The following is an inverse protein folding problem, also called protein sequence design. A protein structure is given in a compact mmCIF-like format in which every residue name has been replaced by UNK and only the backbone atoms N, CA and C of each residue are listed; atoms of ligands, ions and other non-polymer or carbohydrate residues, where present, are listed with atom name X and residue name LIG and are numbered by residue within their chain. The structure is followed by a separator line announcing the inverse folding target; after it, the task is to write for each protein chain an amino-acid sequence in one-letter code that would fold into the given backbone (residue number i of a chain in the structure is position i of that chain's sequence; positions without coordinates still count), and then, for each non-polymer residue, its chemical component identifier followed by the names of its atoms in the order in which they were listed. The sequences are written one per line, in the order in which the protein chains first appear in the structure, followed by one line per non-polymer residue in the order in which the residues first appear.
data_IF_430735169216
#
_entry.id   IF_430735169216
#
_cell.length_a   1.000
_cell.length_b   1.000
_cell.length_c   1.000
_cell.angle_alpha   90.00
_cell.angle_beta   90.00
_cell.angle_gamma   90.00
#
_symmetry.space_group_name_H-M   'P 1'
#
loop_
_entity.id
_entity.type
_entity.pdbx_description
1 polymer ?
#
# COMPACT_ATOMS: atom_id res chain seq x y z
N UNK A 1 -4.09 -26.67 10.24
CA UNK A 1 -3.50 -25.16 10.18
C UNK A 1 -4.44 -24.36 10.62
N UNK A 2 -5.91 -24.75 10.42
CA UNK A 2 -6.51 -24.38 11.11
C UNK A 2 -6.76 -23.29 12.41
N UNK A 3 -7.22 -24.42 13.61
CA UNK A 3 -7.02 -24.72 14.65
C UNK A 3 -5.65 -23.51 14.77
N UNK A 4 -4.63 -24.06 14.48
CA UNK A 4 -3.38 -23.12 14.62
C UNK A 4 -3.77 -22.20 15.19
N UNK A 5 -3.61 -21.51 13.59
CA UNK A 5 -4.32 -19.93 13.00
C UNK A 5 -5.01 -19.98 14.17
N UNK A 6 -6.28 -20.36 14.65
CA UNK A 6 -7.30 -19.73 15.29
C UNK A 6 -6.78 -19.47 16.80
N UNK A 7 -6.36 -20.61 17.47
CA UNK A 7 -5.77 -20.18 18.70
C UNK A 7 -4.40 -19.13 18.81
N UNK A 8 -3.63 -19.23 17.72
CA UNK A 8 -2.48 -17.79 18.15
C UNK A 8 -3.40 -16.58 17.47
N UNK A 9 -4.66 -16.53 17.42
CA UNK A 9 -5.67 -15.01 17.12
C UNK A 9 -5.85 -14.73 18.53
N UNK A 10 -6.51 -15.73 18.93
CA UNK A 10 -7.56 -15.49 19.74
C UNK A 10 -6.63 -14.90 21.49
N UNK A 11 -7.77 -13.82 22.06
CA UNK A 11 -7.58 -12.79 22.30
C UNK A 11 -5.86 -11.38 22.07
N UNK A 12 -6.10 -11.83 20.71
CA UNK A 12 -5.07 -10.64 20.21
C UNK A 12 -5.60 -9.12 19.76
N UNK A 13 -5.45 -8.13 19.61
CA UNK A 13 -5.68 -7.41 19.04
C UNK A 13 -5.58 -7.19 17.51
N UNK A 14 -6.02 -7.12 16.51
CA UNK A 14 -6.25 -7.47 14.91
C UNK A 14 -6.62 -6.72 14.12
N UNK A 15 -6.24 -6.20 13.13
CA UNK A 15 -6.54 -5.83 11.70
C UNK A 15 -7.20 -6.97 10.83
N UNK A 16 -8.53 -6.35 9.97
CA UNK A 16 -9.02 -7.54 9.00
C UNK A 16 -8.55 -6.33 7.93
N UNK A 17 -8.32 -7.51 6.95
CA UNK A 17 -7.50 -6.71 5.90
C UNK A 17 -8.98 -7.41 4.50
N UNK A 18 -9.22 -6.75 3.64
CA UNK A 18 -9.78 -7.26 3.16
C UNK A 18 -9.92 -7.10 1.50
N UNK A 19 -9.95 -7.53 0.64
CA UNK A 19 -9.72 -6.81 -0.95
C UNK A 19 -11.07 -8.02 -1.97
N UNK A 20 -11.00 -7.41 -3.05
CA UNK A 20 -12.64 -8.16 -3.77
C UNK A 20 -11.57 -8.83 -5.07
N UNK A 21 -11.90 -9.18 -5.76
CA UNK A 21 -11.24 -9.57 -7.26
C UNK A 21 -12.32 -10.56 -8.21
N UNK A 22 -12.06 -10.50 -9.52
CA UNK A 22 -12.85 -11.61 -10.47
C UNK A 22 -12.36 -12.55 -10.70
N UNK A 23 -12.45 -13.89 -10.76
CA UNK A 23 -12.06 -14.66 -11.55
C UNK A 23 -12.00 -15.14 -12.64
N UNK A 24 -10.96 -16.01 -13.63
CA UNK A 24 -11.07 -16.30 -14.81
C UNK A 24 -12.31 -16.88 -15.16
N UNK A 25 -13.33 -17.27 -14.28
CA UNK A 25 -14.72 -18.54 -14.93
C UNK A 25 -15.79 -16.63 -14.36
N UNK A 26 -15.41 -15.72 -13.80
CA UNK A 26 -15.91 -14.65 -14.00
C UNK A 26 -16.84 -14.68 -12.51
N UNK A 27 -16.62 -14.63 -11.22
CA UNK A 27 -16.72 -15.21 -10.30
C UNK A 27 -16.00 -14.03 -9.64
N UNK A 28 -17.00 -13.65 -8.52
CA UNK A 28 -16.46 -12.91 -7.90
C UNK A 28 -15.94 -13.43 -6.18
N UNK A 29 -15.10 -13.10 -5.78
CA UNK A 29 -14.53 -13.62 -4.55
C UNK A 29 -13.83 -12.60 -3.99
N UNK A 30 -14.04 -12.26 -2.31
CA UNK A 30 -13.24 -12.09 -1.00
C UNK A 30 -12.27 -12.12 -0.38
N UNK A 31 -11.18 -12.04 -0.68
CA UNK A 31 -10.12 -12.04 0.04
C UNK A 31 -10.24 -11.62 2.13
N UNK A 32 -10.42 -12.47 2.54
CA UNK A 32 -10.18 -11.82 4.46
C UNK A 32 -8.68 -12.71 4.91
N UNK A 33 -8.39 -11.26 4.90
CA UNK A 33 -7.29 -11.65 5.96
C UNK A 33 -7.51 -11.19 7.33
N UNK A 34 -6.31 -11.48 8.26
CA UNK A 34 -5.77 -11.41 9.55
C UNK A 34 -4.66 -10.92 10.14
N UNK A 35 -4.55 -9.73 10.88
CA UNK A 35 -3.22 -9.23 11.04
C UNK A 35 -3.52 -8.84 12.72
N UNK A 36 -2.09 -9.86 13.37
CA UNK A 36 -1.78 -9.56 14.65
C UNK A 36 -1.11 -8.01 14.38
N UNK A 37 -1.66 -7.48 15.60
CA UNK A 37 -1.20 -6.06 15.79
C UNK A 37 -0.39 -5.70 16.82
N UNK A 38 0.07 -7.26 17.67
CA UNK A 38 1.44 -7.33 18.56
C UNK A 38 2.59 -6.70 17.95
N UNK A 39 3.83 -6.56 19.16
CA UNK A 39 5.39 -5.98 18.51
C UNK A 39 5.94 -7.56 18.10
N UNK A 40 5.87 -8.01 16.99
CA UNK A 40 6.34 -8.68 16.03
C UNK A 40 6.84 -9.23 15.09
N UNK A 41 5.68 -7.88 14.23
CA UNK A 41 6.03 -8.00 12.69
C UNK A 41 5.19 -9.25 11.48
N UNK A 42 4.41 -9.72 12.77
CA UNK A 42 3.49 -10.68 11.68
C UNK A 42 2.88 -10.60 10.63
N UNK A 43 3.21 -11.13 9.53
CA UNK A 43 2.46 -11.05 8.34
C UNK A 43 1.17 -11.66 8.72
N UNK A 44 0.23 -10.60 7.60
CA UNK A 44 -1.10 -11.29 7.71
C UNK A 44 -1.26 -12.79 7.40
N UNK A 45 -2.46 -13.48 8.08
CA UNK A 45 -2.68 -14.87 7.67
C UNK A 45 -4.18 -14.87 6.70
N UNK A 46 -4.19 -15.68 6.00
CA UNK A 46 -5.30 -15.51 4.74
C UNK A 46 -6.46 -16.26 5.81
N UNK A 47 -7.16 -15.77 6.30
CA UNK A 47 -8.66 -16.44 7.13
C UNK A 47 -9.53 -17.22 6.37
N UNK A 48 -9.92 -16.35 4.75
CA UNK A 48 -10.98 -16.90 4.48
C UNK A 48 -10.95 -16.46 2.81
N UNK A 49 -11.48 -17.12 1.79
CA UNK A 49 -11.54 -16.87 0.28
C UNK A 49 -13.12 -17.09 0.09
N UNK A 50 -13.68 -15.88 0.09
CA UNK A 50 -15.32 -16.61 -0.05
C UNK A 50 -15.97 -15.69 -1.16
N UNK A 51 -16.27 -16.88 -1.70
CA UNK A 51 -17.41 -16.09 -3.46
C UNK A 51 -19.00 -15.38 -2.69
N UNK A 52 -18.62 -14.43 -3.39
CA UNK A 52 -19.99 -14.31 -3.41
C UNK A 52 -20.79 -13.65 -4.68
N UNK A 53 -22.14 -14.20 -4.44
CA UNK A 53 -23.03 -13.76 -5.27
C UNK A 53 -23.16 -12.75 -5.91
N UNK A 54 -23.02 -11.60 -5.62
CA UNK A 54 -22.80 -10.00 -5.66
C UNK A 54 -21.71 -9.27 -5.48
N UNK A 55 -21.45 -8.07 -5.65
CA UNK A 55 -20.33 -7.06 -5.32
C UNK A 55 -21.31 -5.88 -4.69
N UNK A 56 -21.60 -5.94 -3.35
CA UNK A 56 -22.04 -4.86 -2.48
C UNK A 56 -22.16 -4.81 -1.23
N UNK A 57 -22.29 -3.82 -0.47
CA UNK A 57 -22.15 -3.79 0.77
C UNK A 57 -22.44 -4.66 1.52
N UNK A 58 -23.83 -5.08 2.01
CA UNK A 58 -24.26 -6.84 2.18
C UNK A 58 -23.68 -8.00 2.07
N UNK A 59 -22.77 -8.09 0.99
CA UNK A 59 -22.21 -9.32 0.88
C UNK A 59 -20.99 -9.67 1.32
N UNK A 60 -20.22 -8.01 1.40
CA UNK A 60 -18.88 -7.75 1.88
C UNK A 60 -18.99 -8.09 3.30
N UNK A 61 -19.95 -7.52 4.00
CA UNK A 61 -20.30 -7.09 5.20
C UNK A 61 -20.74 -8.91 6.11
N UNK A 62 -21.31 -9.33 5.09
CA UNK A 62 -21.74 -10.98 6.53
C UNK A 62 -20.55 -11.61 5.73
N UNK A 63 -19.90 -11.45 4.67
CA UNK A 63 -18.57 -12.50 4.30
C UNK A 63 -18.16 -11.94 5.62
N UNK A 64 -17.34 -11.01 6.08
CA UNK A 64 -16.22 -10.65 6.79
C UNK A 64 -16.95 -11.48 8.33
N UNK A 65 -18.22 -10.67 8.58
CA UNK A 65 -18.48 -11.12 10.01
C UNK A 65 -18.98 -12.89 9.95
N UNK A 66 -19.48 -13.75 9.30
CA UNK A 66 -19.23 -14.98 9.09
C UNK A 66 -17.89 -15.39 9.50
N UNK A 67 -17.01 -14.85 9.01
CA UNK A 67 -15.55 -15.68 8.85
C UNK A 67 -14.96 -14.77 10.38
N UNK A 68 -15.27 -13.66 10.92
CA UNK A 68 -14.54 -13.49 12.55
C UNK A 68 -15.33 -14.14 13.21
N UNK A 69 -16.85 -14.87 12.49
CA UNK A 69 -17.19 -16.35 14.10
C UNK A 69 -16.47 -17.01 13.95
N UNK A 70 -16.67 -17.64 12.22
CA UNK A 70 -15.48 -18.73 12.14
C UNK A 70 -14.67 -19.15 13.42
N UNK A 71 -13.47 -17.76 12.74
CA UNK A 71 -12.44 -17.89 13.76
C UNK A 71 -12.04 -17.67 15.72
N UNK A 72 -13.51 -17.35 16.17
CA UNK A 72 -13.54 -16.96 17.86
C UNK A 72 -13.14 -15.35 17.73
N UNK A 73 -12.93 -14.48 16.46
CA UNK A 73 -12.28 -13.14 16.87
C UNK A 73 -13.48 -12.17 17.77
N UNK A 74 -12.98 -12.08 18.58
CA UNK A 74 -13.86 -10.86 19.34
C UNK A 74 -13.86 -9.47 18.84
N UNK A 75 -15.46 -9.07 17.97
CA UNK A 75 -15.34 -7.71 17.73
C UNK A 75 -14.89 -6.82 18.22
N UNK A 76 -14.89 -6.43 19.59
CA UNK A 76 -14.07 -5.58 20.56
C UNK A 76 -12.63 -5.34 20.02
N UNK A 77 -12.24 -6.77 19.99
CA UNK A 77 -10.40 -7.25 19.49
C UNK A 77 -9.71 -6.58 17.94
N UNK A 78 -11.07 -6.06 17.03
CA UNK A 78 -10.75 -5.57 16.11
C UNK A 78 -10.72 -4.19 16.03
N UNK A 79 -9.38 -3.77 15.53
CA UNK A 79 -8.96 -2.23 15.56
C UNK A 79 -8.76 -1.81 14.29
N UNK A 80 -8.56 -2.40 13.45
CA UNK A 80 -8.63 -1.96 11.93
C UNK A 80 -9.30 -2.65 10.74
N UNK A 81 -10.08 -1.78 10.12
CA UNK A 81 -10.78 -2.75 8.97
C UNK A 81 -10.07 -2.14 7.28
N UNK A 82 -9.12 -2.86 6.76
CA UNK A 82 -8.54 -2.08 5.78
C UNK A 82 -9.17 -2.89 4.26
N UNK A 83 -9.14 -2.03 3.67
CA UNK A 83 -9.77 -2.43 1.82
C UNK A 83 -9.81 -1.37 1.27
N UNK A 84 -10.13 -1.87 -0.29
CA UNK A 84 -10.09 -0.93 -1.68
C UNK A 84 -10.72 0.35 -1.39
N UNK A 85 -10.78 1.60 -1.67
CA UNK A 85 -11.73 2.59 -1.93
C UNK A 85 -13.25 2.73 -2.59
N UNK A 86 -13.43 1.77 -2.90
CA UNK A 86 -14.54 1.42 -3.19
C UNK A 86 -15.90 1.94 -2.60
N UNK A 87 -16.61 2.64 -3.29
CA UNK A 87 -18.15 3.13 -2.76
C UNK A 87 -18.91 1.78 -1.68
N UNK A 88 -18.92 0.60 -2.53
CA UNK A 88 -19.55 -0.54 -1.63
C UNK A 88 -19.01 -0.49 -0.35
N UNK A 89 -17.58 -0.65 -0.28
CA UNK A 89 -16.38 -1.38 0.66
C UNK A 89 -16.63 -0.21 1.88
N UNK A 90 -16.84 1.28 1.20
CA UNK A 90 -16.56 1.89 2.23
C UNK A 90 -18.06 2.02 3.20
N UNK A 91 -19.19 2.05 2.55
CA UNK A 91 -20.62 1.47 2.65
C UNK A 91 -20.70 0.06 3.66
N UNK A 92 -19.94 -0.68 3.34
CA UNK A 92 -19.73 -1.99 4.53
C UNK A 92 -19.24 -1.73 5.72
N UNK A 93 -18.52 -0.87 6.00
CA UNK A 93 -17.41 -0.46 6.62
C UNK A 93 -18.70 0.46 7.81
N UNK A 94 -18.91 1.27 6.72
CA UNK A 94 -19.82 2.51 7.49
C UNK A 94 -21.20 2.22 8.09
N UNK A 95 -22.14 1.44 7.62
CA UNK A 95 -23.46 1.15 7.30
C UNK A 95 -23.83 0.00 8.70
N UNK A 96 -22.27 -1.14 8.68
CA UNK A 96 -22.62 -2.51 8.88
C UNK A 96 -21.40 -2.63 10.26
N UNK A 97 -20.25 -2.65 9.87
CA UNK A 97 -19.14 -2.96 10.81
C UNK A 97 -18.71 -2.04 11.61
N UNK A 98 -18.91 -0.88 11.54
CA UNK A 98 -18.57 0.11 12.70
C UNK A 98 -19.22 0.01 13.84
N UNK A 99 -20.72 -0.18 13.48
CA UNK A 99 -21.81 -0.40 14.67
C UNK A 99 -21.20 -1.97 15.40
N UNK A 100 -20.45 -2.84 14.78
CA UNK A 100 -19.90 -4.40 15.58
C UNK A 100 -18.46 -4.06 15.76
N UNK A 101 -17.82 -3.45 15.31
CA UNK A 101 -16.43 -3.23 15.67
C UNK A 101 -15.89 -1.86 16.70
N UNK A 102 -16.54 -1.68 18.01
CA UNK A 102 -16.49 -0.40 18.27
C UNK A 102 -14.76 0.13 18.16
N UNK A 103 -14.07 -0.71 18.11
CA UNK A 103 -12.50 0.20 17.99
C UNK A 103 -11.82 -0.20 17.03
N UNK A 104 -12.47 -0.41 15.83
CA UNK A 104 -12.51 -0.17 14.60
C UNK A 104 -12.60 1.49 14.25
N UNK A 105 -11.20 1.57 13.17
CA UNK A 105 -11.29 2.37 12.17
C UNK A 105 -11.17 1.71 10.53
N UNK A 106 -11.80 2.72 9.81
CA UNK A 106 -11.88 2.29 8.35
C UNK A 106 -10.58 2.86 7.95
N UNK A 107 -9.71 1.97 7.18
CA UNK A 107 -8.43 2.51 6.02
C UNK A 107 -8.89 2.19 4.77
N UNK A 108 -9.22 2.89 4.42
CA UNK A 108 -8.69 2.58 2.69
C UNK A 108 -7.09 2.68 1.95
N UNK A 109 -7.07 1.71 1.39
CA UNK A 109 -5.81 1.43 0.89
C UNK A 109 -5.35 2.59 0.82
N UNK A 110 -4.00 3.26 1.09
CA UNK A 110 -3.17 4.16 0.96
C UNK A 110 -2.32 4.00 -0.48
N UNK A 111 -2.50 2.99 -0.94
CA UNK A 111 -1.30 2.66 -2.40
C UNK A 111 -2.53 2.81 -3.64
N UNK A 112 -3.93 3.22 -3.40
CA UNK A 112 -5.15 3.29 -4.28
C UNK A 112 -5.21 4.76 -4.02
N UNK A 113 -5.36 5.32 -2.72
CA UNK A 113 -5.35 6.52 -2.83
C UNK A 113 -3.95 7.43 -3.38
N UNK A 114 -2.92 6.85 -3.68
CA UNK A 114 -2.05 7.74 -3.91
C UNK A 114 -2.00 7.60 -5.72
N UNK A 115 -2.42 6.01 -6.17
CA UNK A 115 -2.59 5.93 -7.41
C UNK A 115 -3.45 6.74 -8.33
N UNK A 116 -4.84 7.25 -7.04
CA UNK A 116 -6.18 8.03 -7.65
C UNK A 116 -4.98 9.46 -8.09
N UNK A 117 -4.66 9.74 -7.05
CA UNK A 117 -3.71 10.93 -6.62
C UNK A 117 -2.89 11.28 -8.04
N UNK A 118 -2.01 10.45 -8.38
CA UNK A 118 -1.06 10.11 -9.63
C UNK A 118 -2.01 9.87 -11.38
N UNK A 119 -3.14 9.10 -10.94
CA UNK A 119 -3.99 9.10 -12.14
C UNK A 119 -4.62 10.81 -12.68
N UNK A 120 -4.53 11.88 -11.47
CA UNK A 120 -4.87 13.30 -11.96
C UNK A 120 -3.95 13.51 -12.86
N UNK A 121 -2.67 13.34 -12.59
CA UNK A 121 -1.17 13.47 -13.85
C UNK A 121 -1.57 13.39 -15.04
N UNK A 122 -2.20 11.52 -14.78
CA UNK A 122 -1.90 10.57 -16.37
C UNK A 122 -2.85 11.77 -17.03
N UNK A 123 -4.14 11.57 -16.65
CA UNK A 123 -5.76 12.36 -17.25
C UNK A 123 -5.45 13.25 -18.35
N UNK A 124 -4.45 14.42 -17.00
CA UNK A 124 -4.30 16.32 -17.56
C UNK A 124 -2.93 16.20 -18.82
N UNK A 125 -2.14 15.28 -18.27
CA UNK A 125 -0.82 15.13 -19.75
C UNK A 125 -0.93 13.95 -20.70
N UNK A 126 -2.31 14.07 -21.20
CA UNK A 126 -2.59 13.32 -22.21
C UNK A 126 -1.37 12.95 -23.79
N UNK A 127 -0.77 13.87 -23.61
CA UNK A 127 0.09 13.60 -24.98
C UNK A 127 1.38 12.33 -24.46
N UNK A 128 1.80 12.48 -23.18
CA UNK A 128 2.41 11.69 -22.62
C UNK A 128 1.78 10.09 -22.19
N UNK A 129 0.78 10.52 -21.49
CA UNK A 129 -0.18 8.99 -21.43
C UNK A 129 -0.21 8.55 -22.68
N UNK A 130 -0.37 9.18 -24.09
CA UNK A 130 -0.92 8.79 -25.59
C UNK A 130 1.01 7.56 -25.73
N UNK A 131 2.04 8.63 -25.35
CA UNK A 131 3.43 8.12 -25.38
C UNK A 131 3.16 6.88 -24.76
N UNK A 132 3.22 7.12 -23.53
CA UNK A 132 3.50 5.63 -22.53
C UNK A 132 2.81 4.54 -23.19
N UNK A 133 1.27 4.64 -23.98
CA UNK A 133 0.68 3.76 -24.56
C UNK A 133 1.23 3.27 -25.89
N UNK A 134 1.62 4.09 -26.47
CA UNK A 134 2.32 3.57 -28.10
C UNK A 134 3.72 3.09 -27.91
N UNK A 135 4.70 3.32 -26.51
CA UNK A 135 5.63 2.62 -26.37
C UNK A 135 5.28 1.07 -25.89
N UNK A 136 4.39 0.94 -25.24
CA UNK A 136 3.51 -0.52 -24.61
C UNK A 136 3.28 -0.89 -25.91
N UNK A 137 2.34 -0.56 -26.59
CA UNK A 137 1.93 -1.50 -27.68
C UNK A 137 3.24 -1.90 -28.75
N UNK A 138 4.06 -0.71 -28.99
CA UNK A 138 5.29 -1.18 -30.19
C UNK A 138 5.83 -2.39 -29.09
N UNK A 139 6.14 -2.55 -28.11
CA UNK A 139 7.11 -3.51 -27.65
C UNK A 139 6.30 -4.79 -27.11
N UNK A 140 4.77 -5.08 -26.98
CA UNK A 140 4.08 -5.89 -26.27
C UNK A 140 3.56 -6.75 -27.45
N UNK A 141 3.29 -6.06 -28.86
CA UNK A 141 3.07 -6.87 -29.79
C UNK A 141 3.86 -7.35 -30.94
N UNK A 142 5.01 -7.64 -30.50
CA UNK A 142 6.22 -7.85 -31.64
C UNK A 142 7.29 -8.23 -30.18
N UNK A 143 7.46 -9.59 -30.36
CA UNK A 143 8.68 -10.25 -29.69
C UNK A 143 9.72 -10.26 -29.72
N UNK A 144 9.72 -9.60 -31.14
CA UNK A 144 11.49 -9.70 -32.41
C UNK A 144 11.35 -8.72 -31.57
N UNK A 145 10.82 -7.34 -31.47
CA UNK A 145 10.97 -5.92 -31.44
C UNK A 145 11.98 -6.19 -29.74
N UNK A 146 11.14 -6.07 -29.15
CA UNK A 146 11.76 -6.75 -27.84
C UNK A 146 12.97 -7.40 -28.14
N UNK A 147 13.29 -8.36 -28.21
CA UNK A 147 14.82 -8.71 -28.65
C UNK A 147 16.14 -7.90 -29.47
N UNK A 148 15.23 -7.34 -30.31
CA UNK A 148 16.47 -6.37 -30.94
C UNK A 148 16.42 -4.99 -30.15
N UNK A 149 15.49 -4.54 -29.01
CA UNK A 149 16.01 -3.12 -29.12
C UNK A 149 16.52 -3.35 -27.48
N UNK A 150 16.90 -5.07 -26.85
CA UNK A 150 17.40 -5.66 -26.04
C UNK A 150 19.09 -5.69 -26.68
N UNK A 151 19.16 -6.39 -27.89
CA UNK A 151 20.82 -6.43 -28.66
C UNK A 151 21.00 -5.02 -28.85
N UNK A 152 20.25 -4.08 -29.29
CA UNK A 152 20.64 -2.88 -29.40
C UNK A 152 21.16 -1.82 -28.03
N UNK A 153 20.44 -2.02 -27.10
CA UNK A 153 21.12 -1.76 -25.73
C UNK A 153 22.48 -2.26 -25.46
N UNK A 154 22.18 -3.42 -25.52
CA UNK A 154 23.39 -3.80 -25.44
C UNK A 154 24.78 -3.51 -25.99
N UNK A 155 24.67 -3.24 -27.15
CA UNK A 155 25.76 -2.77 -28.02
C UNK A 155 26.17 -1.61 -28.21
N UNK A 156 25.24 -0.68 -27.63
CA UNK A 156 25.52 0.95 -26.32
C UNK A 156 26.02 0.49 -25.54
N UNK A 157 26.61 -0.88 -24.73
CA UNK A 157 27.06 -0.53 -23.51
C UNK A 157 25.92 -0.30 -22.36
N UNK A 158 24.74 -0.23 -22.54
CA UNK A 158 24.39 0.22 -21.30
C UNK A 158 24.37 -0.73 -20.28
N UNK A 159 24.66 0.11 -18.52
CA UNK A 159 24.84 -0.94 -17.65
C UNK A 159 23.25 -1.75 -17.26
N UNK A 160 22.22 -1.36 -17.35
CA UNK A 160 20.84 -2.29 -17.09
C UNK A 160 20.15 -2.22 -18.59
N UNK A 161 20.11 -3.07 -19.18
CA UNK A 161 19.71 -3.32 -20.94
C UNK A 161 18.24 -3.52 -20.03
N UNK A 162 17.22 -3.10 -19.99
CA UNK A 162 16.25 -3.70 -19.73
C UNK A 162 14.74 -3.00 -20.56
N UNK A 163 14.22 -4.26 -20.78
CA UNK A 163 12.82 -3.79 -21.52
C UNK A 163 12.28 -2.32 -20.92
N UNK A 164 11.22 -1.49 -21.80
CA UNK A 164 10.11 -0.41 -20.99
C UNK A 164 9.59 -1.46 -20.07
N UNK A 165 9.04 -0.60 -18.89
CA UNK A 165 8.00 -1.22 -18.18
C UNK A 165 6.82 -0.76 -18.27
N UNK A 166 5.98 -1.90 -18.24
CA UNK A 166 4.50 -2.34 -19.02
C UNK A 166 3.61 -1.41 -18.00
N UNK A 167 2.93 -0.39 -18.01
CA UNK A 167 2.29 0.33 -17.33
C UNK A 167 0.90 -0.46 -16.98
N UNK A 168 0.12 -0.86 -15.94
CA UNK A 168 -0.55 -1.23 -15.61
C UNK A 168 -1.51 -0.47 -14.56
N UNK A 169 -2.39 0.27 -14.89
CA UNK A 169 -3.04 1.12 -14.47
C UNK A 169 -3.89 0.90 -12.80
N UNK A 170 -3.74 -0.45 -12.57
CA UNK A 170 -4.52 -1.24 -11.45
C UNK A 170 -3.11 -1.15 -10.24
N UNK A 171 -2.37 -0.96 -10.95
CA UNK A 171 -0.64 -1.36 -9.92
C UNK A 171 -0.24 -0.13 -9.63
N UNK A 172 -0.44 0.59 -8.48
CA UNK A 172 0.48 1.57 -8.67
C UNK A 172 1.98 1.91 -8.95
N UNK A 173 2.23 3.09 -9.07
CA UNK A 173 3.28 3.44 -9.41
C UNK A 173 4.15 3.24 -10.98
N UNK A 174 3.63 2.10 -11.76
CA UNK A 174 4.12 1.88 -12.61
C UNK A 174 4.29 2.32 -14.16
N UNK A 175 2.97 3.39 -14.16
CA UNK A 175 2.89 4.76 -15.00
C UNK A 175 4.19 5.53 -14.93
N UNK A 176 4.54 5.77 -13.84
CA UNK A 176 5.62 7.00 -13.52
C UNK A 176 7.24 6.10 -13.70
N UNK A 177 7.51 5.04 -13.41
CA UNK A 177 7.91 3.86 -13.27
C UNK A 177 8.51 4.24 -15.18
N UNK A 178 7.21 3.85 -16.03
CA UNK A 178 7.00 3.47 -17.65
C UNK A 178 7.95 4.98 -17.68
N UNK A 179 7.46 6.35 -17.32
CA UNK A 179 8.23 7.54 -17.60
C UNK A 179 9.35 7.80 -17.05
N UNK A 180 9.95 7.34 -16.16
CA UNK A 180 11.35 7.50 -15.70
C UNK A 180 12.09 6.64 -16.58
N UNK A 181 11.45 5.64 -16.69
CA UNK A 181 12.30 4.72 -17.93
C UNK A 181 12.37 5.24 -19.28
N UNK A 182 11.42 6.10 -19.44
CA UNK A 182 11.78 6.82 -20.94
C UNK A 182 12.73 8.32 -21.05
N UNK A 183 12.83 8.85 -19.66
CA UNK A 183 12.80 9.70 -19.16
C UNK A 183 14.42 9.58 -19.70
N UNK A 184 14.52 8.26 -18.75
CA UNK A 184 16.64 7.54 -18.25
C UNK A 184 16.77 7.35 -19.92
N UNK A 185 15.80 6.63 -20.87
CA UNK A 185 16.48 5.87 -22.65
C UNK A 185 16.15 7.26 -23.21
N UNK A 186 15.59 8.26 -22.96
CA UNK A 186 14.94 8.86 -24.35
C UNK A 186 16.18 9.27 -25.68
N UNK A 187 17.37 9.10 -25.44
CA UNK A 187 18.03 8.85 -26.50
C UNK A 187 18.10 7.83 -27.14
N UNK A 188 18.41 6.71 -26.74
CA UNK A 188 17.92 5.49 -27.25
C UNK A 188 16.83 5.04 -27.68
N UNK A 189 15.70 5.31 -27.11
CA UNK A 189 14.08 5.04 -27.59
C UNK A 189 14.41 5.53 -29.04
N UNK A 190 14.32 6.78 -28.96
CA UNK A 190 14.62 7.94 -29.94
C UNK A 190 15.20 7.20 -31.29
N UNK A 191 16.56 6.91 -31.01
CA UNK A 191 17.53 5.97 -31.97
C UNK A 191 16.76 4.94 -32.72
N UNK A 192 16.20 3.65 -31.73
CA UNK A 192 15.58 2.85 -32.25
C UNK A 192 14.44 2.69 -32.23
N UNK A 193 13.40 3.53 -32.50
CA UNK A 193 12.13 4.12 -33.13
C UNK A 193 12.66 4.06 -34.32
N UNK A 194 13.82 5.23 -35.37
CA UNK A 194 13.75 5.70 -35.97
C UNK A 194 14.65 4.90 -36.96
N UNK A 195 15.50 3.73 -36.34
CA UNK A 195 15.93 2.28 -36.78
C UNK A 195 14.55 1.24 -37.62
N UNK A 196 13.51 1.21 -36.18
CA UNK A 196 12.53 0.28 -36.91
C UNK A 196 11.82 0.97 -38.04
N UNK A 197 11.34 2.13 -37.66
CA UNK A 197 10.29 3.13 -38.88
C UNK A 197 11.06 2.68 -39.99
N UNK A 198 12.85 2.87 -40.22
CA UNK A 198 13.42 2.79 -41.74
C UNK A 198 13.08 1.51 -41.79
N UNK A 199 13.16 -0.01 -41.30
CA UNK A 199 12.71 -1.10 -41.67
C UNK A 199 11.42 -1.47 -41.62
N UNK A 200 10.36 -0.36 -41.27
CA UNK A 200 8.82 -0.84 -41.36
C UNK A 200 8.30 0.50 -40.82
N UNK A 201 8.14 1.40 -42.13
CA UNK A 201 7.96 2.29 -42.87
C UNK A 201 6.16 2.54 -42.63
N UNK A 202 5.68 1.70 -42.82
CA UNK A 202 3.91 1.37 -42.52
C UNK A 202 3.37 1.28 -41.38
N UNK A 203 4.41 1.06 -40.04
CA UNK A 203 3.48 1.00 -39.13
C UNK A 203 3.37 2.40 -38.26
N UNK A 204 2.13 2.74 -38.37
CA UNK A 204 1.54 3.75 -37.94
C UNK A 204 1.92 4.53 -36.61
N UNK A 205 1.84 3.43 -35.44
CA UNK A 205 2.28 3.43 -34.28
C UNK A 205 3.94 3.87 -33.75
N UNK A 206 5.14 3.07 -34.74
CA UNK A 206 6.42 3.81 -34.52
C UNK A 206 6.48 5.09 -35.12
N UNK A 207 5.99 5.86 -36.49
CA UNK A 207 5.73 6.70 -36.65
C UNK A 207 4.98 7.71 -35.64
N UNK A 208 3.83 7.56 -34.96
CA UNK A 208 3.08 8.74 -34.01
C UNK A 208 3.84 8.85 -32.71
N UNK A 209 4.26 7.67 -32.30
CA UNK A 209 5.51 7.40 -31.21
C UNK A 209 6.75 8.42 -31.43
N UNK A 210 7.42 8.67 -32.64
CA UNK A 210 8.56 9.45 -32.90
C UNK A 210 7.94 10.67 -33.11
N UNK A 211 6.83 11.13 -33.25
CA UNK A 211 6.48 12.68 -33.23
C UNK A 211 5.91 13.34 -32.10
N UNK A 212 6.07 12.36 -31.09
CA UNK A 212 5.09 12.82 -29.77
C UNK A 212 6.46 13.20 -29.22
N UNK A 213 7.88 11.71 -29.62
CA UNK A 213 9.25 12.14 -28.23
C UNK A 213 9.69 13.33 -29.04
N UNK A 214 9.47 13.93 -30.60
CA UNK A 214 10.16 15.01 -30.82
C UNK A 214 9.96 16.52 -30.34
N UNK A 215 8.53 16.40 -29.90
CA UNK A 215 7.70 17.70 -29.21
C UNK A 215 8.11 17.53 -27.13
N UNK A 216 8.44 16.47 -26.82
CA UNK A 216 8.23 15.91 -25.32
C UNK A 216 9.86 16.49 -24.69
N UNK A 217 11.02 16.95 -24.74
CA UNK A 217 11.74 16.75 -24.33
C UNK A 217 12.42 17.01 -22.65
N UNK A 218 11.98 16.02 -22.14
CA UNK A 218 12.59 16.87 -20.42
C UNK A 218 12.76 15.40 -19.56
N UNK A 219 14.10 16.06 -18.60
CA UNK A 219 14.68 15.26 -18.24
C UNK A 219 14.66 14.99 -15.92
N UNK A 220 14.62 13.89 -16.13
CA UNK A 220 14.86 13.55 -14.57
C UNK A 220 13.81 13.76 -13.35
N UNK A 221 13.61 13.01 -12.59
CA UNK A 221 14.05 11.32 -11.60
C UNK A 221 12.36 11.32 -10.51
N UNK A 222 12.36 10.57 -9.98
CA UNK A 222 12.15 10.02 -8.54
C UNK A 222 11.89 8.68 -8.49
N UNK A 223 12.20 8.15 -7.51
CA UNK A 223 11.72 6.55 -6.80
C UNK A 223 11.61 6.52 -5.30
N UNK A 224 10.28 5.37 -5.09
CA UNK A 224 10.00 5.65 -3.57
C UNK A 224 9.89 4.19 -2.92
N UNK A 225 9.42 4.11 -1.78
CA UNK A 225 9.75 2.78 -0.82
C UNK A 225 8.78 3.29 -0.01
N UNK A 226 8.66 2.09 1.18
CA UNK A 226 7.47 1.75 2.19
C UNK A 226 7.45 2.51 3.47
N UNK A 227 6.27 2.88 4.21
CA UNK A 227 6.24 3.53 5.01
C UNK A 227 5.55 2.86 6.28
N UNK A 228 6.07 3.46 7.97
CA UNK A 228 5.14 3.29 9.16
C UNK A 228 4.10 3.81 9.31
N UNK A 229 3.22 3.85 9.75
CA UNK A 229 1.82 4.37 10.51
C UNK A 229 1.95 5.81 10.08
N UNK A 230 2.79 6.08 11.46
CA UNK A 230 3.36 7.38 12.00
C UNK A 230 4.36 8.22 10.84
N UNK A 231 4.76 7.32 9.92
CA UNK A 231 5.46 8.08 8.68
C UNK A 231 4.42 8.89 7.27
N UNK A 232 3.46 7.11 7.28
CA UNK A 232 2.83 7.64 6.80
C UNK A 232 2.09 8.93 6.38
N UNK A 233 1.52 9.57 7.34
CA UNK A 233 0.95 11.16 7.46
C UNK A 233 1.67 11.86 7.23
N UNK A 234 3.14 11.84 7.97
CA UNK A 234 4.07 13.09 7.61
C UNK A 234 4.64 12.80 5.91
N UNK A 235 4.65 11.56 5.23
CA UNK A 235 4.93 11.49 4.08
C UNK A 235 3.71 12.41 2.60
N UNK A 236 2.75 12.14 3.32
CA UNK A 236 1.58 12.86 3.01
C UNK A 236 1.18 13.89 3.03
N UNK A 237 2.15 14.54 4.19
CA UNK A 237 1.97 16.08 4.47
C UNK A 237 2.81 16.81 3.84
N UNK A 238 4.61 16.27 3.41
CA UNK A 238 4.88 16.23 2.80
C UNK A 238 4.75 16.46 1.16
N UNK A 239 3.65 15.49 0.80
CA UNK A 239 3.40 15.87 -0.20
C UNK A 239 2.22 16.75 -0.39
N UNK A 240 1.47 17.22 0.69
CA UNK A 240 1.42 18.47 0.54
C UNK A 240 1.97 19.74 -0.02
N UNK A 241 2.61 20.08 1.63
CA UNK A 241 3.63 20.94 1.18
C UNK A 241 4.44 21.28 -0.33
N UNK A 242 4.94 20.39 -0.68
CA UNK A 242 5.68 19.94 -1.89
C UNK A 242 4.46 21.03 -3.29
N UNK A 243 3.18 20.54 -3.01
CA UNK A 243 2.01 20.94 -3.58
C UNK A 243 2.02 22.50 -3.63
N UNK A 244 1.99 22.91 -2.52
CA UNK A 244 1.79 24.48 -2.00
C UNK A 244 3.15 24.58 -2.79
N UNK A 245 4.32 24.51 -2.12
CA UNK A 245 5.58 25.08 -3.12
C UNK A 245 5.59 25.31 -4.92
N UNK A 246 5.21 23.93 -5.03
CA UNK A 246 5.10 24.34 -6.66
C UNK A 246 3.59 25.14 -7.17
N UNK A 247 2.62 25.60 -6.47
CA UNK A 247 1.49 26.44 -6.84
C UNK A 247 2.52 27.94 -6.93
N UNK A 248 3.42 28.19 -6.07
CA UNK A 248 4.27 29.62 -6.10
C UNK A 248 5.22 29.45 -7.32
N UNK A 249 5.83 28.35 -7.66
CA UNK A 249 7.14 28.00 -8.08
C UNK A 249 6.37 28.09 -9.71
N UNK A 250 5.04 27.51 -9.81
CA UNK A 250 4.69 27.73 -11.25
C UNK A 250 3.14 28.58 -11.83
N UNK A 251 3.06 29.99 -10.65
CA UNK A 251 2.20 30.71 -10.74
C UNK A 251 1.96 31.59 -12.05
N UNK A 252 2.74 31.23 -12.68
CA UNK A 252 2.72 31.83 -14.32
C UNK A 252 2.59 31.05 -15.19
N UNK A 253 2.74 29.36 -14.87
CA UNK A 253 2.82 28.54 -16.48
C UNK A 253 1.16 28.15 -15.74
N UNK A 254 0.13 28.74 -16.12
CA UNK A 254 -1.49 28.23 -16.31
C UNK A 254 -1.81 26.35 -16.32
N UNK A 255 -0.75 25.62 -16.82
CA UNK A 255 -1.15 24.66 -17.31
C UNK A 255 -0.69 23.96 -16.45
N UNK A 256 0.49 24.06 -15.85
CA UNK A 256 1.29 23.29 -14.63
C UNK A 256 0.51 23.77 -13.24
N UNK A 257 0.15 25.00 -13.08
CA UNK A 257 -0.34 25.14 -11.99
C UNK A 257 -1.74 24.49 -11.65
N UNK A 258 -2.67 24.58 -12.27
CA UNK A 258 -3.84 23.53 -13.04
C UNK A 258 -3.75 22.78 -12.22
N UNK A 259 -2.75 21.91 -12.75
CA UNK A 259 -2.39 20.69 -12.87
C UNK A 259 -1.84 19.91 -11.16
N UNK A 260 -1.22 21.05 -10.92
CA UNK A 260 -0.94 20.79 -8.89
C UNK A 260 -2.30 20.85 -8.54
N UNK A 261 -2.78 21.85 -8.75
CA UNK A 261 -3.99 21.93 -8.07
C UNK A 261 -5.13 20.70 -7.88
N UNK A 262 -5.13 20.49 -9.13
CA UNK A 262 -5.92 19.06 -9.05
C UNK A 262 -5.39 18.21 -8.42
N UNK A 263 -4.11 17.84 -8.64
CA UNK A 263 -3.50 16.64 -7.72
C UNK A 263 -3.53 16.96 -6.50
N UNK A 264 -4.00 18.10 -5.80
CA UNK A 264 -3.56 18.59 -4.22
C UNK A 264 -4.84 18.62 -3.78
N UNK A 265 -6.01 19.07 -4.58
CA UNK A 265 -7.27 18.82 -4.36
C UNK A 265 -7.89 17.44 -4.08
N UNK A 266 -7.24 16.56 -5.01
CA UNK A 266 -7.42 15.00 -4.74
C UNK A 266 -7.15 14.99 -3.57
N UNK A 267 -5.80 15.02 -3.01
CA UNK A 267 -5.02 14.77 -1.81
C UNK A 267 -5.65 15.30 -0.18
N UNK A 268 -5.82 16.66 -0.21
CA UNK A 268 -7.21 17.29 0.29
C UNK A 268 -7.88 16.64 1.33
N UNK A 269 -9.01 16.21 -0.12
CA UNK A 269 -10.06 15.03 0.48
C UNK A 269 -9.41 13.66 1.36
N UNK A 270 -8.24 13.14 1.12
CA UNK A 270 -8.16 11.85 2.23
C UNK A 270 -7.27 12.43 3.21
N UNK A 271 -6.43 13.33 3.16
CA UNK A 271 -6.12 14.07 4.24
C UNK A 271 -6.66 14.93 5.29
N UNK A 272 -7.04 15.81 4.68
CA UNK A 272 -7.83 16.48 5.87
C UNK A 272 -9.81 16.59 5.61
N UNK A 273 -10.21 16.08 4.49
CA UNK A 273 -11.27 16.37 4.51
C UNK A 273 -12.57 14.72 4.79
N UNK A 274 -11.46 13.90 5.65
CA UNK A 274 -12.25 12.84 5.80
C UNK A 274 -12.75 11.44 5.00
N UNK A 275 -12.56 11.42 3.63
CA UNK A 275 -13.01 10.59 3.16
C UNK A 275 -11.66 9.09 3.28
N UNK A 276 -10.95 9.68 3.77
CA UNK A 276 -10.58 8.26 5.07
C UNK A 276 -9.98 8.37 6.03
N UNK A 277 -11.27 7.79 6.85
CA UNK A 277 -11.79 7.59 8.33
C UNK A 277 -10.42 7.54 9.42
N UNK A 278 -9.12 6.48 8.93
CA UNK A 278 -8.52 6.09 10.04
C UNK A 278 -7.24 7.60 9.63
N UNK A 279 -7.40 8.28 8.88
CA UNK A 279 -6.22 9.54 8.71
C UNK A 279 -6.12 10.30 9.87
N UNK A 280 -7.40 10.88 10.53
CA UNK A 280 -7.00 11.45 11.65
C UNK A 280 -6.67 10.46 12.94
N UNK A 281 -6.68 9.43 13.02
CA UNK A 281 -6.03 8.07 13.63
C UNK A 281 -4.26 8.64 13.82
N UNK A 282 -3.89 8.27 12.33
CA UNK A 282 -2.58 8.83 11.89
C UNK A 282 -1.95 9.97 12.50
N UNK A 283 -2.57 10.98 12.18
CA UNK A 283 -1.82 12.08 12.20
C UNK A 283 -1.83 12.01 13.93
N UNK A 284 -2.60 11.71 14.56
CA UNK A 284 -2.67 11.50 16.38
C UNK A 284 -1.55 10.75 16.67
N UNK A 285 -1.62 9.38 15.79
CA UNK A 285 -0.28 8.34 16.06
C UNK A 285 1.15 8.76 16.02
N UNK A 286 1.31 10.02 15.34
CA UNK A 286 2.42 10.83 15.61
C UNK A 286 3.25 11.09 16.97
N UNK A 287 2.26 11.17 18.21
CA UNK A 287 2.83 11.28 19.42
C UNK A 287 3.95 10.05 19.98
N UNK A 288 3.28 9.12 19.39
CA UNK A 288 4.02 7.55 19.44
C UNK A 288 5.72 7.84 19.09
N UNK A 289 5.56 8.70 18.40
CA UNK A 289 7.20 8.86 18.08
C UNK A 289 8.02 10.11 18.45
N UNK A 290 8.66 9.74 19.62
CA UNK A 290 9.36 10.57 20.64
C UNK A 290 9.64 12.02 19.80
N UNK A 291 10.55 11.63 18.38
CA UNK A 291 11.30 12.47 17.87
C UNK A 291 10.69 13.89 17.03
N UNK A 292 9.26 12.87 17.03
CA UNK A 292 7.96 14.16 16.18
C UNK A 292 7.53 14.53 17.29
N UNK A 293 6.90 14.32 18.37
CA UNK A 293 6.06 14.38 19.46
C UNK A 293 6.89 15.57 20.38
N UNK A 294 8.00 15.77 20.18
CA UNK A 294 8.58 16.89 20.68
C UNK A 294 8.12 18.38 20.18
N UNK A 295 7.57 18.08 18.96
CA UNK A 295 7.46 19.43 17.86
C UNK A 295 5.68 19.45 17.34
N UNK A 296 5.03 18.90 18.53
CA UNK A 296 3.38 18.50 18.64
C UNK A 296 2.58 18.88 20.00
N UNK A 297 1.31 19.30 20.08
CA UNK A 297 0.66 19.67 20.88
C UNK A 297 0.71 18.21 21.47
N UNK A 298 1.09 18.76 22.97
CA UNK A 298 0.82 17.89 24.04
C UNK A 298 -0.05 17.42 24.96
N UNK A 299 -1.34 18.21 24.38
CA UNK A 299 -2.52 18.21 24.99
C UNK A 299 -3.00 16.57 25.15
N UNK A 300 -3.05 16.27 26.20
CA UNK A 300 -3.71 14.95 26.18
C UNK A 300 -4.97 14.44 25.62
N UNK A 301 -6.08 15.57 25.79
CA UNK A 301 -7.38 15.44 25.59
C UNK A 301 -7.82 15.55 24.10
N UNK A 302 -7.24 15.94 23.45
CA UNK A 302 -6.74 16.13 22.04
C UNK A 302 -6.78 14.82 21.48
N UNK A 303 -5.56 13.89 21.71
CA UNK A 303 -5.37 12.57 21.36
C UNK A 303 -6.57 11.60 21.67
N UNK A 304 -7.16 11.63 23.52
CA UNK A 304 -7.87 10.89 23.76
C UNK A 304 -9.14 10.85 23.52
N UNK A 305 -9.33 11.80 22.31
CA UNK A 305 -10.98 11.68 22.03
C UNK A 305 -10.96 10.76 20.65
N UNK A 306 -9.58 10.34 19.88
CA UNK A 306 -9.81 10.25 18.91
C UNK A 306 -9.16 8.55 18.56
N UNK A 307 -7.80 8.30 20.17
CA UNK A 307 -7.37 6.81 20.33
C UNK A 307 -7.89 5.75 21.36
N UNK A 308 -9.07 5.01 20.43
CA UNK A 308 -9.19 3.80 21.34
C UNK A 308 -8.47 3.73 23.00
N UNK A 309 -8.90 3.49 23.24
CA UNK A 309 -8.44 3.09 25.00
C UNK A 309 -7.60 4.49 25.81
N UNK A 310 -7.04 5.10 24.64
CA UNK A 310 -6.10 6.44 25.42
C UNK A 310 -6.62 7.46 26.44
N UNK A 311 -7.81 7.18 27.03
CA UNK A 311 -8.51 7.80 28.15
C UNK A 311 -8.30 7.26 29.22
N UNK A 312 -7.87 6.13 29.32
CA UNK A 312 -7.47 5.15 30.58
C UNK A 312 -5.84 5.88 30.63
N UNK A 313 -5.10 6.07 30.33
CA UNK A 313 -3.42 6.32 30.28
C UNK A 313 -2.96 7.22 30.37
N UNK A 314 -3.98 8.22 30.89
CA UNK A 314 -3.52 9.86 31.70
C UNK A 314 -2.57 10.14 32.92
N UNK A 315 -2.43 8.90 33.66
CA UNK A 315 -1.04 9.01 34.36
C UNK A 315 0.16 8.68 33.74
N UNK A 316 0.19 7.72 33.05
CA UNK A 316 1.35 6.95 32.09
C UNK A 316 1.48 8.14 31.34
N UNK A 317 0.50 8.94 30.56
CA UNK A 317 1.01 10.13 29.57
C UNK A 317 1.81 10.96 30.17
N UNK A 318 1.71 11.61 31.47
CA UNK A 318 2.19 12.14 32.21
C UNK A 318 4.21 11.59 32.31
N UNK A 319 4.22 10.33 32.80
CA UNK A 319 5.77 9.36 32.96
C UNK A 319 5.68 9.53 31.63
N UNK A 320 5.53 9.32 30.67
CA UNK A 320 6.13 9.40 28.99
C UNK A 320 6.47 11.27 28.75
N UNK A 321 5.78 12.22 28.62
CA UNK A 321 6.50 13.11 29.17
C UNK A 321 7.67 13.55 29.44
N UNK A 322 7.62 13.19 30.72
CA UNK A 322 9.38 12.84 31.10
C UNK A 322 10.22 12.01 30.86
N UNK A 323 9.61 10.79 30.54
CA UNK A 323 10.72 9.82 29.81
C UNK A 323 11.31 10.75 28.84
N UNK A 324 10.68 11.82 27.90
CA UNK A 324 10.86 12.30 26.58
C UNK A 324 12.19 13.33 27.12
N UNK A 325 11.99 14.18 27.98
CA UNK A 325 12.68 15.12 28.42
C UNK A 325 14.40 14.46 28.57
N UNK A 326 14.71 13.07 29.08
CA UNK A 326 15.52 12.19 29.51
C UNK A 326 15.82 11.68 28.22
N UNK A 327 15.25 11.73 26.79
CA UNK A 327 15.80 10.59 26.54
C UNK A 327 17.04 11.80 25.12
N UNK A 328 17.56 10.84 25.08
CA UNK A 328 18.81 11.75 23.66
C UNK A 328 18.22 11.01 22.60
N UNK A 329 18.11 11.99 21.43
CA UNK A 329 17.73 11.78 20.13
C UNK A 329 19.25 11.45 18.87
N UNK A 330 20.56 11.15 19.65
CA UNK A 330 21.71 11.18 18.82
C UNK A 330 21.79 9.99 18.13
N UNK A 331 22.11 9.61 16.83
CA UNK A 331 22.10 8.75 15.87
C UNK A 331 21.28 7.67 16.42
N UNK A 332 20.14 7.38 14.96
CA UNK A 332 19.28 5.97 14.59
C UNK A 332 18.69 5.91 15.88
N UNK A 333 17.68 6.70 16.39
CA UNK A 333 16.75 6.72 17.07
C UNK A 333 15.99 5.21 16.66
N UNK A 334 15.46 4.29 17.67
CA UNK A 334 14.81 3.12 17.49
C UNK A 334 13.30 3.15 17.95
N UNK A 335 12.63 3.78 17.44
CA UNK A 335 11.30 3.92 17.99
C UNK A 335 10.38 2.43 19.01
N UNK A 336 10.92 0.99 18.34
CA UNK A 336 10.56 -0.12 18.93
C UNK A 336 10.99 -0.29 19.71
N UNK A 337 12.54 -0.11 19.83
CA UNK A 337 13.03 0.09 21.37
C UNK A 337 12.73 0.85 22.15
N UNK A 338 13.15 2.19 21.96
CA UNK A 338 12.32 2.84 22.82
C UNK A 338 10.61 2.42 23.86
N UNK A 339 10.29 1.76 22.62
CA UNK A 339 8.93 1.54 23.33
C UNK A 339 8.80 0.19 24.30
N UNK A 340 9.95 -1.00 23.65
CA UNK A 340 9.98 -2.03 24.49
C UNK A 340 10.76 -1.60 25.74
N UNK A 341 11.63 -0.71 25.95
CA UNK A 341 12.45 -0.37 27.10
C UNK A 341 11.54 0.23 27.99
N UNK A 342 10.95 0.92 27.91
CA UNK A 342 9.51 1.73 28.73
C UNK A 342 8.37 1.07 29.03
N UNK A 343 8.30 -0.52 28.56
CA UNK A 343 6.98 -1.16 28.10
C UNK A 343 6.30 -1.46 30.16
N UNK A 344 7.61 -1.43 31.32
CA UNK A 344 7.57 -2.14 31.95
C UNK A 344 6.86 -0.82 32.71
N UNK A 345 7.58 0.85 33.07
CA UNK A 345 7.21 2.20 33.30
C UNK A 345 5.81 2.50 32.75
N UNK A 346 5.39 2.29 31.41
CA UNK A 346 4.11 2.80 30.86
C UNK A 346 3.23 1.59 30.04
N UNK A 347 3.07 0.74 30.82
CA UNK A 347 2.54 -0.61 30.26
C UNK A 347 1.39 -0.20 29.41
N UNK A 348 0.63 0.62 30.13
CA UNK A 348 -0.94 0.93 29.65
C UNK A 348 -0.62 1.75 28.45
N UNK A 349 0.30 2.45 28.00
CA UNK A 349 0.73 3.16 27.01
C UNK A 349 1.29 2.50 26.17
N UNK A 350 1.92 1.52 26.64
CA UNK A 350 2.87 0.92 25.93
C UNK A 350 1.76 -0.32 24.92
N UNK A 351 0.81 -0.24 25.32
CA UNK A 351 -0.37 -1.75 25.24
C UNK A 351 -1.28 -0.65 24.22
N UNK A 352 -1.05 0.60 23.58
CA UNK A 352 -1.16 1.25 22.51
C UNK A 352 -0.50 1.36 21.52
N UNK A 353 0.90 2.19 21.70
CA UNK A 353 2.02 2.05 21.34
C UNK A 353 2.19 0.80 20.18
N UNK A 354 1.78 -0.64 21.03
CA UNK A 354 2.00 -2.10 20.15
C UNK A 354 0.82 -2.09 19.23
N UNK A 355 -0.23 -1.79 19.12
CA UNK A 355 -1.12 -1.82 17.95
C UNK A 355 -1.25 -0.60 17.15
N UNK A 356 -0.78 0.42 17.53
CA UNK A 356 -1.06 1.48 16.61
C UNK A 356 0.09 1.72 15.71
N UNK A 357 1.09 0.86 16.16
CA UNK A 357 2.73 1.49 15.23
C UNK A 357 2.41 0.45 14.04
N UNK A 358 1.87 -0.45 14.42
CA UNK A 358 1.91 -1.54 13.42
C UNK A 358 0.28 -1.62 12.54
N UNK A 359 -0.45 -0.52 12.86
CA UNK A 359 -1.51 -0.10 12.04
C UNK A 359 -1.56 -0.38 10.63
N UNK A 360 -2.13 -1.15 9.70
CA UNK A 360 -1.91 -1.29 8.44
C UNK A 360 -2.40 -0.25 7.44
N UNK A 361 -1.38 0.08 6.63
CA UNK A 361 -2.41 1.25 5.68
C UNK A 361 -2.70 0.87 4.49
N UNK A 362 -2.58 -0.39 3.92
CA UNK A 362 -2.95 -0.89 2.69
C UNK A 362 -3.07 -2.64 2.69
N UNK A 363 -3.64 -2.85 1.98
CA UNK A 363 -4.34 -4.06 1.28
C UNK A 363 -3.42 -5.06 0.64
N UNK A 364 -2.40 -4.87 0.13
CA UNK A 364 -1.02 -5.15 -0.51
C UNK A 364 -1.32 -6.48 -0.07
N UNK A 365 -1.36 -6.92 1.46
CA UNK A 365 -0.95 -8.45 1.00
C UNK A 365 -2.37 -9.30 0.68
N UNK A 366 -3.21 -8.73 0.59
CA UNK A 366 -4.93 -9.50 -0.35
C UNK A 366 -4.35 -9.19 -1.72
N UNK A 367 -3.81 -8.14 -2.13
CA UNK A 367 -3.25 -8.41 -3.71
C UNK A 367 -2.58 -9.81 -3.63
N UNK A 368 -1.35 -9.88 -2.86
CA UNK A 368 -0.51 -11.10 -2.86
C UNK A 368 -0.89 -12.58 -3.02
N UNK A 369 -2.48 -12.56 -1.91
CA UNK A 369 -3.25 -14.15 -1.71
C UNK A 369 -4.33 -13.63 -2.78
N UNK A 370 -4.64 -13.16 -4.33
CA UNK A 370 -5.18 -12.97 -5.29
C UNK A 370 -4.26 -13.41 -6.12
N UNK A 371 -2.90 -13.15 -5.94
CA UNK A 371 -1.88 -13.14 -6.71
C UNK A 371 -1.71 -15.10 -6.69
N UNK A 372 -1.79 -15.34 -5.83
CA UNK A 372 -1.26 -16.92 -5.38
C UNK A 372 -3.05 -17.65 -5.86
N UNK A 373 -4.11 -16.56 -5.70
CA UNK A 373 -5.51 -17.22 -6.11
C UNK A 373 -5.09 -17.48 -7.87
N UNK A 374 -5.01 -16.98 -8.02
CA UNK A 374 -5.00 -16.59 -9.93
C UNK A 374 -3.77 -17.72 -10.23
N UNK A 375 -2.58 -17.86 -9.35
CA UNK A 375 -1.54 -18.83 -10.02
C UNK A 375 -2.21 -20.87 -9.42
N UNK A 376 -3.11 -20.64 -8.82
CA UNK A 376 -4.53 -21.94 -8.35
C UNK A 376 -4.89 -22.36 -9.43
N UNK A 377 -6.04 -20.99 -10.00
CA UNK A 377 -6.64 -21.23 -10.96
C UNK A 377 -6.50 -20.68 -12.31
N UNK A 378 -6.17 -20.98 -13.34
CA UNK A 378 -5.57 -20.42 -14.41
C UNK A 378 -6.66 -21.17 -15.39
N UNK A 379 -6.27 -20.47 -16.82
CA UNK A 379 -7.15 -20.56 -17.91
C UNK A 379 -6.99 -22.36 -17.89
N UNK A 380 -6.06 -22.92 -18.15
CA UNK A 380 -4.81 -24.40 -18.18
C UNK A 380 -5.59 -25.16 -16.77
N UNK A 381 -5.90 -24.89 -15.45
CA UNK A 381 -6.18 -25.18 -14.75
C UNK A 381 -7.62 -24.46 -13.77
N UNK A 382 -8.72 -24.86 -14.92
CA UNK A 382 -10.05 -24.12 -14.39
C UNK A 382 -11.19 -25.24 -13.87
N UNK A 383 -10.69 -26.23 -13.92
CA UNK A 383 -11.46 -27.78 -13.59
C UNK A 383 -11.66 -27.98 -11.72
N UNK A 384 -11.12 -26.84 -11.12
CA UNK A 384 -11.01 -27.29 -9.57
C UNK A 384 -12.30 -26.51 -8.96
N UNK A 385 -13.02 -27.40 -8.10
CA UNK A 385 -13.94 -27.11 -7.32
C UNK A 385 -13.70 -25.74 -6.61
N UNK A 386 -14.86 -25.08 -6.22
CA UNK A 386 -14.65 -23.33 -5.44
C UNK A 386 -14.02 -23.68 -4.08
N UNK A 387 -14.75 -25.04 -3.59
CA UNK A 387 -13.73 -25.49 -2.28
C UNK A 387 -12.55 -26.07 -2.44
N UNK A 388 -12.18 -26.87 -3.73
CA UNK A 388 -11.01 -26.98 -3.73
C UNK A 388 -9.97 -25.87 -3.86
N UNK A 389 -10.25 -25.03 -4.42
CA UNK A 389 -9.91 -23.44 -4.54
C UNK A 389 -9.11 -23.14 -3.13
N UNK A 390 -10.43 -22.87 -2.83
CA UNK A 390 -10.16 -22.03 -1.31
C UNK A 390 -9.21 -22.70 -0.46
N UNK A 391 -9.60 -23.70 -0.24
CA UNK A 391 -8.47 -24.86 0.39
C UNK A 391 -6.98 -24.93 0.10
N UNK A 392 -6.49 -24.67 -1.25
CA UNK A 392 -5.30 -24.65 -1.76
C UNK A 392 -4.87 -23.14 -1.40
N UNK A 393 -6.38 -21.42 -1.46
CA UNK A 393 -5.32 -21.05 -1.70
C UNK A 393 -4.98 -20.61 0.03
N UNK A 394 -5.48 -21.11 0.84
CA UNK A 394 -5.45 -20.75 2.35
C UNK A 394 -4.41 -21.57 2.97
N UNK A 395 -4.01 -22.52 1.94
CA UNK A 395 -2.85 -23.33 2.50
C UNK A 395 -1.45 -23.04 1.90
N UNK A 396 -1.58 -22.42 0.77
CA UNK A 396 -0.30 -22.47 0.05
C UNK A 396 0.20 -20.74 0.65
N UNK A 397 -0.65 -20.02 0.32
CA UNK A 397 -0.35 -18.43 1.37
C UNK A 397 -0.09 -18.38 2.83
N UNK A 398 -0.37 -19.35 3.85
CA UNK A 398 -0.38 -19.14 4.91
C UNK A 398 1.08 -20.26 5.00
N UNK A 399 1.29 -21.28 4.29
CA UNK A 399 2.36 -22.04 4.57
C UNK A 399 3.88 -21.18 4.10
N UNK A 400 3.56 -20.43 3.26
CA UNK A 400 4.81 -19.37 2.51
C UNK A 400 5.23 -18.57 3.63
N UNK A 401 3.91 -18.07 4.91
CA UNK A 401 4.53 -17.16 5.58
C UNK A 401 4.56 -17.96 6.85
N UNK A 402 4.51 -19.02 7.11
CA UNK A 402 4.75 -20.08 8.38
C UNK A 402 6.42 -20.46 7.93
N UNK A 403 7.10 -20.33 6.71
CA UNK A 403 8.56 -20.89 6.73
C UNK A 403 9.37 -19.43 6.74
N UNK A 404 8.65 -18.73 6.02
CA UNK A 404 9.29 -17.23 6.83
C UNK A 404 9.77 -16.94 7.94
N UNK A 405 8.81 -16.78 8.76
CA UNK A 405 8.79 -16.73 9.88
C UNK A 405 9.53 -17.81 11.57
N UNK A 406 10.12 -18.80 10.22
CA UNK A 406 10.83 -19.86 11.02
C UNK A 406 12.37 -19.39 10.46
N UNK A 407 12.67 -18.96 9.19
CA UNK A 407 13.92 -18.25 8.97
C UNK A 407 14.28 -16.75 9.99
N UNK A 408 12.97 -16.11 10.15
CA UNK A 408 13.79 -14.84 11.16
C UNK A 408 13.48 -15.44 12.43
N UNK A 409 12.88 -16.56 13.08
CA UNK A 409 13.47 -16.82 14.27
C UNK A 409 15.31 -17.02 14.45
N UNK A 410 15.72 -17.90 13.12
CA UNK A 410 16.95 -18.37 13.25
C UNK A 410 18.16 -17.23 13.36
N UNK A 411 17.88 -15.99 12.49
CA UNK A 411 18.12 -14.99 12.29
C UNK A 411 18.44 -14.18 13.52
N UNK A 412 17.00 -14.29 14.13
CA UNK A 412 17.53 -13.58 15.89
C UNK A 412 17.98 -14.22 16.84
N UNK A 413 18.11 -15.71 16.74
CA UNK A 413 18.91 -16.45 18.25
C UNK A 413 20.29 -16.37 17.37
N UNK A 414 20.50 -16.52 16.18
CA UNK A 414 22.39 -16.02 15.55
C UNK A 414 22.61 -14.53 16.18
N UNK A 415 22.08 -13.63 15.97
CA UNK A 415 22.45 -12.22 16.89
C UNK A 415 22.28 -12.65 17.86
N UNK A 416 21.62 -13.00 19.05
CA UNK A 416 21.78 -13.37 20.49
C UNK A 416 22.66 -14.20 20.98
N UNK A 417 23.53 -15.13 20.17
CA UNK A 417 24.77 -15.80 20.53
C UNK A 417 26.00 -15.25 19.81
N UNK A 418 25.97 -14.26 19.32
CA UNK A 418 26.82 -13.24 19.02
C UNK A 418 26.80 -12.47 20.04
N UNK A 419 26.13 -11.98 20.94
CA UNK A 419 26.04 -10.89 22.45
C UNK A 419 26.01 -11.45 23.57
N UNK A 420 26.42 -12.87 23.69
CA UNK A 420 26.85 -13.40 25.10
C UNK A 420 28.13 -13.73 24.87
#
# INVERSE_FOLDING_TARGET
MFDKIKNSLKGKKVAILCDESTDTNQRYFLQVLCKDLSFNKHSPVLLDTVYLEEVNFRTVSQAVIKTLNKYDINFDNVFSFVSDNASYMFKSYNNVLINLLPNSHHTTCVAHIIALIADTWRISLKKLDKLVGLIKFIFSKSPARRIRYKVFLQELNVEKANLPPEPVITRWNTWFTAIQYHVENWDHLCKFINSEISLYPETESLSEALEILKDLRVKNEYQGNNFLATELYNDLNKLHCWHLANFETFKNDSSRLTLFQKSHEKLKKYLFDGAMPSMKLFKEARFLDPEQFKNLDQNFDNYARSIPNLKNCRTEWLLYLDILKETSFENSFNIIEFWLTNRKKIPSLFGIAEWLLFYPTNSADCERSISIYNKILTDDRNRLTKESIVNLNFIVFNNQKIQNVSLEKEDVLIENEIIA
#
